data_IF_227134506665
#
_entry.id   IF_227134506665
#
_cell.length_a   1.000
_cell.length_b   1.000
_cell.length_c   1.000
_cell.angle_alpha   90.00
_cell.angle_beta   90.00
_cell.angle_gamma   90.00
#
_symmetry.space_group_name_H-M   'P 1'
#
loop_
_entity.id
_entity.type
_entity.pdbx_description
1 polymer ?
#
# COMPACT_ATOMS: atom_id res chain seq x y z
N UNK A 1 -31.63 21.81 10.64
CA UNK A 1 -30.02 21.74 10.41
C UNK A 1 -29.41 21.30 11.01
N UNK A 2 -28.86 22.37 11.99
CA UNK A 2 -27.29 22.05 13.46
C UNK A 2 -27.45 20.84 13.77
N UNK A 3 -28.46 19.75 13.59
CA UNK A 3 -28.37 18.14 14.03
C UNK A 3 -27.83 17.36 12.72
N UNK A 4 -27.77 17.98 11.95
CA UNK A 4 -27.64 17.57 10.60
C UNK A 4 -25.85 17.15 10.43
N UNK A 5 -25.52 19.42 10.62
CA UNK A 5 -24.23 19.71 10.57
C UNK A 5 -23.39 18.57 11.10
N UNK A 6 -24.47 18.36 12.74
CA UNK A 6 -23.30 17.56 13.67
C UNK A 6 -23.37 16.21 13.29
N UNK A 7 -24.26 15.59 12.77
CA UNK A 7 -24.13 14.36 12.86
C UNK A 7 -22.82 13.61 11.48
N UNK A 8 -22.98 14.58 10.31
CA UNK A 8 -22.41 14.95 9.06
C UNK A 8 -20.88 14.61 9.73
N UNK A 9 -20.67 15.76 10.54
CA UNK A 9 -19.26 16.61 11.22
C UNK A 9 -18.62 15.16 11.67
N UNK A 10 -19.25 14.74 13.07
CA UNK A 10 -19.16 13.48 13.02
C UNK A 10 -18.84 12.02 12.81
N UNK A 11 -19.66 12.10 11.32
CA UNK A 11 -19.32 10.84 10.22
C UNK A 11 -17.95 10.98 9.80
N UNK A 12 -17.44 12.33 9.03
CA UNK A 12 -16.72 12.87 8.67
C UNK A 12 -15.21 12.79 9.83
N UNK A 13 -15.15 13.34 10.64
CA UNK A 13 -14.15 12.88 11.49
C UNK A 13 -13.76 11.51 11.50
N UNK A 14 -14.70 10.47 11.88
CA UNK A 14 -15.01 8.74 12.04
C UNK A 14 -14.31 8.32 10.88
N UNK A 15 -14.63 8.66 10.16
CA UNK A 15 -14.20 8.14 8.84
C UNK A 15 -12.76 8.45 8.41
N UNK A 16 -12.64 9.79 8.72
CA UNK A 16 -11.14 10.55 8.57
C UNK A 16 -9.71 9.44 9.60
N UNK A 17 -10.51 9.28 10.51
CA UNK A 17 -9.89 8.90 11.33
C UNK A 17 -9.52 7.42 11.53
N UNK A 18 -10.60 6.74 10.87
CA UNK A 18 -10.26 5.23 10.99
C UNK A 18 -9.56 5.10 9.22
N UNK A 19 -9.65 6.01 8.36
CA UNK A 19 -8.61 5.76 7.48
C UNK A 19 -7.30 6.10 7.69
N UNK A 20 -6.87 7.19 8.66
CA UNK A 20 -5.74 7.40 8.78
C UNK A 20 -4.96 6.46 9.80
N UNK A 21 -5.93 5.13 10.80
CA UNK A 21 -5.16 4.48 11.35
C UNK A 21 -4.66 3.40 10.19
N UNK A 22 -5.98 2.78 9.17
CA UNK A 22 -5.71 1.60 8.58
C UNK A 22 -4.61 1.61 7.62
N UNK A 23 -4.40 3.29 7.02
CA UNK A 23 -3.34 3.13 6.21
C UNK A 23 -1.88 3.10 7.28
N UNK A 24 -1.73 3.63 8.02
CA UNK A 24 -0.51 3.37 8.87
C UNK A 24 -0.55 1.33 9.15
N UNK A 25 -1.25 1.12 9.33
CA UNK A 25 -1.39 -0.81 9.78
C UNK A 25 -0.82 -1.16 8.18
N UNK A 26 -2.07 -0.62 6.89
CA UNK A 26 -1.43 -1.46 6.27
C UNK A 26 0.46 -0.95 5.42
N UNK A 27 0.90 0.52 5.47
CA UNK A 27 2.55 0.83 5.58
C UNK A 27 2.79 -0.28 6.13
N UNK A 28 2.53 -0.62 7.67
CA UNK A 28 3.04 -1.64 8.45
C UNK A 28 3.28 -2.71 8.06
N UNK A 29 2.07 -3.59 7.35
CA UNK A 29 2.34 -4.60 6.88
C UNK A 29 2.84 -4.79 5.83
N UNK A 30 3.23 -3.80 5.15
CA UNK A 30 3.74 -3.40 3.60
C UNK A 30 5.27 -3.94 3.79
N UNK A 31 5.88 -2.90 4.81
CA UNK A 31 7.03 -3.15 5.30
C UNK A 31 7.61 -4.10 5.86
N UNK A 32 6.41 -4.98 6.76
CA UNK A 32 7.07 -6.41 7.27
C UNK A 32 6.69 -6.94 6.27
N UNK A 33 6.45 -7.17 5.31
CA UNK A 33 6.42 -7.86 4.35
C UNK A 33 7.68 -8.02 3.52
N UNK A 34 8.12 -6.76 3.17
CA UNK A 34 9.37 -6.40 2.06
C UNK A 34 10.72 -6.71 3.19
N UNK A 35 10.53 -6.61 4.71
CA UNK A 35 11.78 -6.45 4.93
C UNK A 35 11.61 -8.51 5.56
N UNK A 36 10.81 -9.50 5.52
CA UNK A 36 10.73 -10.51 5.98
C UNK A 36 12.49 -11.40 5.45
N UNK A 37 12.95 -11.62 6.38
CA UNK A 37 14.23 -12.48 6.16
C UNK A 37 14.28 -13.65 4.79
N UNK A 38 12.84 -14.08 4.88
CA UNK A 38 12.88 -15.33 3.86
C UNK A 38 12.29 -14.75 3.05
N UNK A 39 12.49 -13.51 1.77
CA UNK A 39 12.33 -13.10 0.84
C UNK A 39 13.34 -12.54 -0.36
N UNK A 40 14.36 -12.56 0.55
CA UNK A 40 15.59 -11.86 -0.16
C UNK A 40 15.60 -10.87 -0.81
N UNK A 41 14.26 -9.76 -0.54
CA UNK A 41 13.50 -8.81 -1.52
C UNK A 41 14.46 -7.26 -0.86
N UNK A 42 14.58 -6.37 -1.88
CA UNK A 42 14.99 -5.17 -1.15
C UNK A 42 14.07 -4.27 -2.11
N UNK A 43 13.73 -3.16 -1.20
CA UNK A 43 12.78 -2.37 -2.01
C UNK A 43 12.46 -0.90 -1.27
N UNK A 44 12.12 0.24 -1.75
CA UNK A 44 12.20 1.03 -1.40
C UNK A 44 10.95 1.92 -1.10
N UNK A 45 9.83 1.58 -0.62
CA UNK A 45 8.33 2.20 -0.03
C UNK A 45 8.40 3.53 -0.09
N UNK A 46 7.70 3.94 -0.73
CA UNK A 46 7.28 5.39 -0.73
C UNK A 46 6.25 5.56 0.01
N UNK A 47 5.80 6.60 0.40
CA UNK A 47 4.18 7.09 1.63
C UNK A 47 2.99 6.52 0.79
N UNK A 48 2.06 6.29 1.74
CA UNK A 48 0.83 6.05 0.95
C UNK A 48 0.31 7.36 0.66
N UNK A 49 -0.50 7.27 -0.58
CA UNK A 49 -1.38 8.48 -1.16
C UNK A 49 -2.60 7.86 -1.31
N UNK A 50 -3.63 8.46 -1.66
CA UNK A 50 -4.82 8.00 -1.93
C UNK A 50 -6.21 8.77 -1.14
N UNK A 51 -7.28 8.39 -1.91
CA UNK A 51 -8.27 8.65 -0.99
C UNK A 51 -8.67 7.85 0.08
N UNK A 52 -10.32 8.28 0.97
CA UNK A 52 -10.67 7.81 1.43
C UNK A 52 -10.95 6.33 1.35
N UNK A 53 -11.39 5.86 0.07
CA UNK A 53 -11.61 4.21 -0.33
C UNK A 53 -10.64 3.89 -1.00
N UNK A 54 -9.48 3.71 -0.69
CA UNK A 54 -8.22 3.21 -1.31
C UNK A 54 -6.27 3.83 -0.94
N UNK A 55 -6.01 2.78 -0.60
CA UNK A 55 -5.13 3.10 -0.11
C UNK A 55 -3.82 2.98 -1.37
N UNK A 56 -3.27 3.50 -1.90
CA UNK A 56 -2.35 3.91 -2.91
C UNK A 56 -1.14 3.86 -2.54
N UNK A 57 0.13 3.28 -2.71
CA UNK A 57 1.40 2.64 -2.51
C UNK A 57 2.47 2.75 -3.84
N UNK A 58 3.26 3.03 -3.43
CA UNK A 58 4.40 3.11 -4.67
C UNK A 58 5.54 1.99 -3.91
N UNK A 59 6.06 1.30 -4.93
CA UNK A 59 7.00 0.29 -4.18
C UNK A 59 8.19 0.38 -5.33
N UNK A 60 9.36 1.41 -5.10
CA UNK A 60 10.27 2.05 -5.92
C UNK A 60 11.50 0.91 -5.79
N UNK A 61 12.53 0.58 -7.24
CA UNK A 61 13.45 -0.41 -7.13
C UNK A 61 13.57 -0.86 -6.23
N UNK A 62 12.22 -2.52 -6.89
CA UNK A 62 11.80 -3.76 -6.43
C UNK A 62 13.25 -4.70 -6.90
N UNK A 63 14.10 -5.62 -5.87
CA UNK A 63 14.32 -6.55 -6.32
C UNK A 63 14.41 -7.54 -5.91
N UNK A 64 14.02 -8.84 -6.22
CA UNK A 64 13.42 -9.82 -6.22
C UNK A 64 15.07 -11.23 -6.27
N UNK A 65 15.10 -11.58 -5.36
CA UNK A 65 16.45 -12.64 -5.31
C UNK A 65 15.90 -13.89 -5.63
N UNK A 66 16.18 -14.55 -6.83
CA UNK A 66 15.17 -15.85 -6.87
C UNK A 66 16.39 -17.11 -6.58
N UNK A 67 16.25 -18.13 -6.26
CA UNK A 67 17.19 -19.19 -6.19
C UNK A 67 17.79 -19.93 -7.97
N UNK A 68 16.58 -20.20 -8.77
CA UNK A 68 16.34 -20.65 -10.02
C UNK A 68 16.89 -20.10 -10.94
N UNK A 69 16.49 -18.46 -11.02
CA UNK A 69 16.59 -17.98 -12.03
C UNK A 69 17.22 -16.50 -11.19
N UNK A 70 17.90 -15.53 -12.66
CA UNK A 70 18.56 -14.46 -12.25
C UNK A 70 17.73 -13.15 -10.87
N UNK A 71 17.97 -12.54 -10.74
CA UNK A 71 17.54 -11.43 -9.95
C UNK A 71 15.93 -10.95 -10.35
N UNK A 72 15.04 -10.79 -10.54
CA UNK A 72 14.25 -10.01 -10.56
C UNK A 72 14.32 -9.01 -10.75
N UNK A 73 14.19 -7.40 -11.29
CA UNK A 73 14.12 -6.56 -11.04
C UNK A 73 12.84 -5.55 -11.41
N UNK A 74 12.11 -4.73 -10.43
CA UNK A 74 11.02 -4.36 -11.20
C UNK A 74 11.01 -2.65 -10.49
N UNK A 75 11.17 -1.29 -11.48
CA UNK A 75 11.82 -0.39 -11.06
C UNK A 75 10.88 0.19 -10.50
N UNK A 76 9.17 0.03 -10.67
CA UNK A 76 8.12 0.57 -10.60
C UNK A 76 7.11 0.00 -10.47
N UNK A 77 6.53 -0.41 -9.16
CA UNK A 77 5.21 -1.54 -8.58
C UNK A 77 4.26 -0.25 -7.97
N UNK A 78 2.92 0.39 -8.41
CA UNK A 78 2.16 0.79 -7.89
C UNK A 78 1.12 -0.32 -7.16
N UNK A 79 0.65 -0.17 -6.00
CA UNK A 79 0.30 -1.42 -5.16
C UNK A 79 -0.92 -0.46 -4.94
N UNK A 80 -2.31 -0.74 -5.30
CA UNK A 80 -3.67 -0.38 -4.61
C UNK A 80 -4.53 -0.90 -4.14
N UNK A 81 -5.07 -0.61 -2.95
CA UNK A 81 -5.97 -1.58 -2.07
C UNK A 81 -6.78 -0.82 -1.73
N UNK A 82 -8.49 -1.04 -1.39
CA UNK A 82 -9.42 -0.66 -1.16
C UNK A 82 -9.32 -0.99 0.63
N UNK A 83 -10.03 0.25 1.22
CA UNK A 83 -9.69 0.80 2.39
C UNK A 83 -10.79 0.05 3.19
N UNK A 84 -11.96 -0.65 2.86
CA UNK A 84 -12.89 -1.39 3.56
C UNK A 84 -12.91 -2.81 2.89
N UNK A 85 -11.99 -2.89 2.13
CA UNK A 85 -12.11 -4.50 1.68
C UNK A 85 -10.48 -4.68 1.26
N UNK A 86 -9.62 -5.75 2.27
CA UNK A 86 -7.98 -6.16 2.75
C UNK A 86 -8.50 -6.98 1.57
N UNK A 87 -9.20 -7.59 0.69
CA UNK A 87 -8.90 -8.73 -0.19
C UNK A 87 -8.94 -8.08 -1.55
N UNK A 88 -9.22 -7.25 -1.57
CA UNK A 88 -8.93 -6.26 -3.20
C UNK A 88 -7.87 -5.68 -3.00
N UNK A 89 -6.88 -6.29 -3.99
CA UNK A 89 -5.48 -5.46 -4.63
C UNK A 89 -5.60 -5.44 -6.09
N UNK A 90 -5.02 -4.76 -6.44
CA UNK A 90 -4.59 -4.19 -8.32
C UNK A 90 -3.15 -3.48 -8.14
N UNK A 91 -2.58 -4.24 -8.95
CA UNK A 91 -1.08 -3.72 -9.16
C UNK A 91 -0.80 -3.44 -10.23
N UNK A 92 0.15 -2.62 -10.70
CA UNK A 92 0.66 -1.57 -12.10
C UNK A 92 2.49 -1.64 -11.95
N UNK A 93 2.78 -2.45 -12.51
CA UNK A 93 3.87 -2.49 -12.56
C UNK A 93 4.51 -1.40 -14.04
N UNK A 94 5.77 -0.54 -13.87
CA UNK A 94 5.90 0.24 -15.54
C UNK A 94 6.82 -0.82 -16.19
N UNK A 95 7.62 -1.21 -15.43
CA UNK A 95 8.95 -2.07 -16.24
C UNK A 95 9.69 -3.19 -15.07
N UNK A 96 9.32 -4.37 -16.06
CA UNK A 96 9.90 -6.38 -14.79
C UNK A 96 11.06 -6.27 -15.77
N UNK A 97 12.15 -6.34 -15.15
CA UNK A 97 13.25 -6.95 -15.90
C UNK A 97 13.81 -8.36 -15.01
N UNK A 98 14.14 -9.45 -15.79
CA UNK A 98 15.08 -10.53 -15.39
C UNK A 98 16.54 -10.04 -15.76
N UNK A 99 17.39 -10.43 -14.59
CA UNK A 99 18.65 -9.86 -14.62
C UNK A 99 19.37 -11.37 -14.88
#
# INVERSE_FOLDING_TARGET
MRLIIFVTALLAILWSSFWLIMSKNYLNQLNAWINTDQARMTAKVNEIRGFPNRFDTTIADLEIKQSIFGPLRIDRLDVMRLSYDDSHYIFAANKIQNL
#
